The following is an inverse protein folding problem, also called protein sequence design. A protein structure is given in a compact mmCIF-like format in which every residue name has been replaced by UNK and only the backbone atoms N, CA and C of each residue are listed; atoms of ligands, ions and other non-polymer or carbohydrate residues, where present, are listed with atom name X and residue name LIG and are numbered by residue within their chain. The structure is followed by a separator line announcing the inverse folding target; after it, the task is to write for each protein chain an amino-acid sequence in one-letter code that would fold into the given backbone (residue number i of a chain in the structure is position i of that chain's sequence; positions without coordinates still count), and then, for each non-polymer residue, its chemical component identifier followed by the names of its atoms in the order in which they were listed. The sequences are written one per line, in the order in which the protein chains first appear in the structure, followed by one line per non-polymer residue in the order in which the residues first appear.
data_IF_673093376416
#
_entry.id   IF_673093376416
#
_cell.length_a   1.000
_cell.length_b   1.000
_cell.length_c   1.000
_cell.angle_alpha   90.00
_cell.angle_beta   90.00
_cell.angle_gamma   90.00
#
_symmetry.space_group_name_H-M   'P 1'
#
loop_
_entity.id
_entity.type
_entity.pdbx_description
1 polymer ?
#
# COMPACT_ATOMS: atom_id res chain seq x y z
N UNK A 1 -58.46 7.99 7.14
CA UNK A 1 -57.35 7.49 7.74
C UNK A 1 -56.96 6.15 7.34
N UNK A 2 -57.23 5.58 5.67
CA UNK A 2 -56.61 4.30 5.74
C UNK A 2 -55.33 4.51 4.29
N UNK A 3 -55.15 5.84 3.92
CA UNK A 3 -54.14 6.05 2.95
C UNK A 3 -52.70 6.32 3.27
N UNK A 4 -52.64 6.89 4.30
CA UNK A 4 -51.50 7.13 5.16
C UNK A 4 -50.81 6.80 5.58
N UNK A 5 -50.82 5.34 5.95
CA UNK A 5 -50.27 4.32 5.83
C UNK A 5 -49.22 3.59 4.68
N UNK A 6 -50.54 3.68 3.63
CA UNK A 6 -49.85 2.82 2.44
C UNK A 6 -48.45 4.19 1.89
N UNK A 7 -48.51 5.50 1.71
CA UNK A 7 -47.62 6.58 1.27
C UNK A 7 -45.53 6.22 2.36
N UNK A 8 -46.35 5.59 3.81
CA UNK A 8 -45.04 5.65 4.49
C UNK A 8 -44.19 4.41 3.93
N UNK A 9 -44.52 3.56 3.25
CA UNK A 9 -44.41 1.79 3.02
C UNK A 9 -43.44 2.36 1.78
N UNK A 10 -43.76 3.04 0.93
CA UNK A 10 -42.77 3.53 -0.27
C UNK A 10 -41.73 4.37 -0.26
N UNK A 11 -41.61 4.65 1.00
CA UNK A 11 -39.85 5.82 0.74
C UNK A 11 -39.00 4.53 1.68
N UNK A 12 -39.29 3.35 2.50
CA UNK A 12 -38.33 2.44 3.34
C UNK A 12 -37.16 1.88 2.54
N UNK A 13 -37.59 1.61 0.88
CA UNK A 13 -36.83 1.08 -0.47
C UNK A 13 -36.10 1.89 -0.92
N UNK A 14 -35.85 3.04 -0.83
CA UNK A 14 -34.37 3.91 -1.42
C UNK A 14 -33.10 4.16 -0.55
N UNK A 15 -33.15 3.45 0.62
CA UNK A 15 -31.51 3.33 0.91
C UNK A 15 -30.86 2.46 0.90
N UNK A 16 -30.42 1.54 -0.12
CA UNK A 16 -29.36 0.44 -0.35
C UNK A 16 -29.12 1.18 -1.60
N UNK A 17 -27.41 0.92 -1.57
CA UNK A 17 -26.70 1.31 -2.45
C UNK A 17 -26.65 2.74 -2.94
N UNK A 18 -26.09 3.57 -2.30
CA UNK A 18 -24.75 4.33 -2.55
C UNK A 18 -23.89 3.23 -2.26
N UNK A 19 -23.65 2.12 -3.11
CA UNK A 19 -22.02 1.19 -2.18
C UNK A 19 -21.10 2.35 -2.58
N UNK A 20 -20.65 3.12 -1.67
CA UNK A 20 -19.72 3.73 -1.63
C UNK A 20 -18.54 3.15 -1.98
N UNK A 21 -18.64 2.92 -3.00
CA UNK A 21 -16.93 3.06 -3.53
C UNK A 21 -15.37 2.63 -2.68
N UNK A 22 -14.83 1.64 -2.12
CA UNK A 22 -14.25 1.79 -0.47
C UNK A 22 -12.91 2.31 -1.74
N UNK A 23 -12.97 3.04 -0.72
CA UNK A 23 -11.46 4.15 -0.23
C UNK A 23 -10.38 3.43 -1.07
N UNK A 24 -9.52 3.35 -2.24
CA UNK A 24 -8.31 2.95 -2.47
C UNK A 24 -7.74 3.72 -2.32
N UNK A 25 -6.49 3.52 -1.36
CA UNK A 25 -5.29 4.64 -1.45
C UNK A 25 -4.02 4.63 -2.41
N UNK A 26 -3.50 5.61 -2.79
CA UNK A 26 -2.57 5.57 -3.38
C UNK A 26 -0.89 5.28 -2.67
N UNK A 27 -1.10 4.21 -1.82
CA UNK A 27 0.11 4.13 -1.40
C UNK A 27 1.33 4.27 -1.88
N UNK A 28 1.57 3.59 -2.85
CA UNK A 28 2.61 3.36 -3.87
C UNK A 28 3.33 4.68 -4.09
N UNK A 29 1.98 5.89 -4.72
CA UNK A 29 2.83 6.82 -5.07
C UNK A 29 3.37 7.85 -3.97
N UNK A 30 2.82 8.00 -2.42
CA UNK A 30 3.30 8.28 -1.01
C UNK A 30 4.69 7.41 -0.78
N UNK A 31 5.35 5.91 -0.87
CA UNK A 31 6.06 5.77 -0.80
C UNK A 31 7.04 6.00 -1.42
N UNK A 32 6.64 5.99 -3.20
CA UNK A 32 7.71 6.53 -3.84
C UNK A 32 8.47 7.78 -3.95
N UNK A 33 7.42 9.00 -3.45
CA UNK A 33 8.06 10.20 -3.22
C UNK A 33 8.52 10.22 -1.39
N UNK A 34 8.02 9.44 -0.64
CA UNK A 34 9.27 9.51 0.52
C UNK A 34 10.52 9.04 0.05
N UNK A 35 10.71 7.72 -0.89
CA UNK A 35 11.66 7.34 -1.37
C UNK A 35 12.84 8.24 -1.92
N UNK A 36 12.09 9.08 -2.59
CA UNK A 36 12.76 9.90 -3.24
C UNK A 36 13.08 11.27 -2.44
N UNK A 37 12.48 11.77 -1.32
CA UNK A 37 13.31 12.59 -0.08
C UNK A 37 14.65 11.75 0.67
N UNK A 38 13.93 10.60 0.76
CA UNK A 38 14.62 9.99 1.51
C UNK A 38 16.40 9.49 0.77
N UNK A 39 16.65 9.59 -0.35
CA UNK A 39 17.30 9.24 -1.02
C UNK A 39 17.90 10.66 -1.11
N UNK A 40 17.37 12.23 -1.39
CA UNK A 40 18.18 13.18 -1.46
C UNK A 40 18.63 13.14 -0.30
N UNK A 41 18.14 12.86 0.83
CA UNK A 41 19.12 13.88 2.15
C UNK A 41 19.41 12.82 3.42
N UNK A 42 19.38 11.52 2.73
CA UNK A 42 19.73 10.61 4.06
C UNK A 42 20.90 10.46 4.35
N UNK A 43 22.01 11.17 3.83
CA UNK A 43 22.93 11.40 4.32
C UNK A 43 23.37 12.88 5.44
N UNK A 44 22.27 13.76 5.47
CA UNK A 44 22.29 14.76 6.30
C UNK A 44 21.76 14.30 8.05
N UNK A 45 22.80 14.77 8.68
CA UNK A 45 22.84 14.31 10.22
C UNK A 45 23.07 12.93 10.82
N UNK A 46 23.08 11.78 10.21
CA UNK A 46 23.70 10.42 10.17
C UNK A 46 24.88 10.29 10.85
N UNK A 47 25.20 9.82 11.96
CA UNK A 47 26.34 9.40 11.96
C UNK A 47 27.33 8.33 11.15
N UNK A 48 28.71 7.87 11.11
CA UNK A 48 29.09 6.56 10.47
C UNK A 48 28.43 5.26 11.20
N UNK A 49 28.25 5.11 12.76
CA UNK A 49 27.54 4.36 12.81
C UNK A 49 26.77 4.04 13.26
N UNK A 50 25.53 5.29 13.00
CA UNK A 50 24.44 5.08 12.67
C UNK A 50 23.70 4.48 10.79
N UNK A 51 24.78 4.60 9.94
CA UNK A 51 24.60 4.66 8.75
C UNK A 51 24.78 3.02 8.91
N UNK A 52 25.89 2.37 9.44
CA UNK A 52 26.37 0.83 9.17
C UNK A 52 24.48 0.32 10.37
N UNK A 53 23.61 0.30 10.87
CA UNK A 53 22.66 0.04 11.71
C UNK A 53 21.27 0.25 10.44
N UNK A 54 21.52 1.17 9.71
CA UNK A 54 20.27 1.96 9.11
C UNK A 54 20.86 1.16 7.99
N UNK A 55 22.02 0.73 7.27
CA UNK A 55 21.92 -0.34 6.09
C UNK A 55 21.28 -1.42 6.26
N UNK A 56 21.07 -2.30 7.03
CA UNK A 56 20.54 -3.49 7.49
C UNK A 56 19.71 -3.05 7.65
N UNK A 57 18.73 -2.31 8.33
CA UNK A 57 17.03 -1.64 7.67
C UNK A 57 16.70 -1.43 6.25
N UNK A 58 17.72 -1.06 5.82
CA UNK A 58 17.46 -0.73 4.29
C UNK A 58 17.44 -2.20 3.17
N UNK A 59 18.71 -3.43 3.83
CA UNK A 59 18.77 -4.36 2.98
C UNK A 59 16.71 -5.18 3.44
N UNK A 60 17.01 -4.93 4.44
CA UNK A 60 15.39 -5.84 5.10
C UNK A 60 14.16 -4.92 4.16
N UNK A 61 14.37 -4.23 4.06
CA UNK A 61 13.13 -3.06 3.77
C UNK A 61 13.20 -3.68 1.88
N UNK A 62 14.15 -3.41 1.50
CA UNK A 62 14.15 -3.67 0.10
C UNK A 62 14.00 -5.57 -0.26
N UNK A 63 14.00 -6.61 0.53
CA UNK A 63 14.05 -7.68 0.53
C UNK A 63 12.25 -8.20 0.66
N UNK A 64 11.35 -6.98 1.64
CA UNK A 64 10.75 -7.25 2.01
C UNK A 64 9.50 -6.58 0.84
N UNK A 65 10.07 -5.20 0.41
CA UNK A 65 9.18 -4.51 -0.80
C UNK A 65 9.07 -5.28 -1.56
N UNK A 66 10.67 -6.09 -2.43
CA UNK A 66 10.50 -6.77 -3.24
C UNK A 66 9.11 -8.33 -3.26
N UNK A 67 9.45 -8.75 -2.05
CA UNK A 67 8.82 -9.14 -1.96
C UNK A 67 7.13 -9.70 -1.68
N UNK A 68 6.40 -8.22 -1.55
CA UNK A 68 5.21 -7.76 -1.73
C UNK A 68 5.14 -7.42 -2.86
N UNK A 69 6.26 -6.43 -3.84
CA UNK A 69 5.77 -6.65 -5.61
C UNK A 69 5.54 -7.92 -6.36
N UNK A 70 6.58 -8.28 -5.74
CA UNK A 70 6.19 -10.27 -6.10
C UNK A 70 4.96 -10.69 -6.42
N UNK A 71 4.76 -10.81 -5.12
CA UNK A 71 3.33 -11.65 -4.68
C UNK A 71 2.30 -10.75 -5.72
N UNK A 72 2.33 -9.50 -5.25
CA UNK A 72 1.21 -8.71 -6.32
C UNK A 72 0.82 -8.38 -7.48
N UNK A 73 2.23 -8.96 -8.50
CA UNK A 73 2.55 -8.70 -10.17
C UNK A 73 2.31 -10.59 -10.17
N UNK A 74 2.71 -11.98 -9.17
CA UNK A 74 1.49 -13.01 -9.18
C UNK A 74 0.41 -13.01 -9.20
N UNK A 75 -0.45 -12.40 -8.58
CA UNK A 75 -1.49 -11.98 -8.26
C UNK A 75 -2.25 -11.94 -9.35
N UNK A 76 -1.65 -10.31 -10.13
CA UNK A 76 -2.27 -10.00 -11.14
C UNK A 76 -2.18 -10.62 -12.25
N UNK A 77 -0.80 -10.94 -12.60
CA UNK A 77 -0.77 -11.80 -13.98
C UNK A 77 -1.94 -13.13 -13.71
N UNK A 78 -1.95 -13.78 -12.63
CA UNK A 78 -2.83 -14.95 -12.56
C UNK A 78 -4.99 -14.04 -12.75
N UNK A 79 -5.11 -12.86 -11.92
CA UNK A 79 -6.28 -12.62 -12.17
C UNK A 79 -6.27 -12.06 -14.04
N UNK A 80 -5.52 -12.07 -14.71
CA UNK A 80 -5.51 -11.60 -15.73
C UNK A 80 -5.69 -12.43 -16.94
N UNK A 81 -4.67 -13.98 -16.90
CA UNK A 81 -5.01 -14.86 -17.31
C UNK A 81 -6.00 -15.90 -16.88
N UNK A 82 -6.76 -16.11 -16.04
CA UNK A 82 -8.12 -16.45 -15.50
C UNK A 82 -9.21 -15.56 -15.99
N UNK A 83 -10.17 -16.29 -16.11
CA UNK A 83 -11.30 -15.23 -16.46
C UNK A 83 -11.92 -14.99 -15.56
N UNK A 84 -11.53 -14.53 -13.96
CA UNK A 84 -12.22 -14.27 -13.20
C UNK A 84 -13.40 -13.62 -13.16
N UNK A 85 -14.05 -14.04 -12.01
CA UNK A 85 -15.79 -12.96 -11.89
C UNK A 85 -15.46 -11.95 -11.21
N UNK A 86 -15.33 -10.40 -11.82
CA UNK A 86 -15.48 -9.83 -10.49
C UNK A 86 -16.03 -9.93 -9.38
N UNK A 87 -15.76 -9.43 -8.15
CA UNK A 87 -16.39 -9.60 -6.93
C UNK A 87 -16.06 -11.39 -6.82
N UNK A 88 -15.24 -12.23 -7.07
CA UNK A 88 -14.76 -13.02 -6.47
C UNK A 88 -14.06 -13.23 -5.43
N UNK A 89 -14.14 -12.98 -4.03
CA UNK A 89 -13.68 -13.17 -2.50
C UNK A 89 -12.65 -13.63 -2.34
N UNK A 90 -11.16 -13.88 -2.39
CA UNK A 90 -10.36 -14.04 -2.05
C UNK A 90 -8.93 -13.56 -0.64
N UNK A 91 -9.64 -14.33 0.41
CA UNK A 91 -9.62 -13.65 1.64
C UNK A 91 -7.48 -14.37 1.81
N UNK A 92 -7.19 -15.03 1.78
CA UNK A 92 -6.05 -15.99 2.03
C UNK A 92 -5.18 -15.24 1.10
N UNK A 93 -4.80 -14.89 -0.11
CA UNK A 93 -4.56 -13.53 -1.06
C UNK A 93 -4.47 -12.39 -0.68
N UNK A 94 -5.51 -12.22 -0.05
CA UNK A 94 -5.36 -10.56 0.63
C UNK A 94 -4.78 -10.55 1.75
N UNK A 95 -5.14 -11.79 2.79
CA UNK A 95 -4.04 -11.31 3.97
C UNK A 95 -2.44 -11.57 3.25
N UNK A 96 -2.16 -12.39 2.85
CA UNK A 96 -0.84 -12.79 2.51
C UNK A 96 -0.32 -11.56 2.05
N UNK A 97 -1.38 -10.22 1.18
CA UNK A 97 -0.79 -9.10 0.56
C UNK A 97 -0.90 -8.31 2.24
N UNK A 98 -1.36 -8.19 2.84
CA UNK A 98 -1.67 -7.65 4.05
C UNK A 98 -0.49 -7.81 4.73
N UNK A 99 -0.15 -9.18 5.13
CA UNK A 99 1.10 -9.47 5.83
C UNK A 99 2.55 -9.23 5.23
N UNK A 100 2.46 -9.01 3.77
CA UNK A 100 3.67 -8.93 3.31
C UNK A 100 4.03 -7.19 3.74
N UNK A 101 3.07 -5.97 3.31
CA UNK A 101 2.57 -4.71 3.82
C UNK A 101 3.17 -4.63 4.64
N UNK A 102 3.03 -5.20 5.78
CA UNK A 102 3.06 -5.29 7.25
C UNK A 102 4.47 -5.48 7.76
N UNK A 103 4.98 -6.16 7.13
CA UNK A 103 6.47 -6.32 6.30
C UNK A 103 7.27 -4.89 6.62
N UNK A 104 6.94 -4.74 5.29
CA UNK A 104 7.46 -3.47 4.88
C UNK A 104 7.43 -2.01 5.95
N UNK A 105 6.24 -1.97 6.31
CA UNK A 105 6.29 -0.91 7.11
C UNK A 105 7.04 -1.14 8.39
N UNK A 106 7.22 -2.34 9.29
CA UNK A 106 8.22 -2.66 10.30
C UNK A 106 9.75 -2.38 10.05
N UNK A 107 9.82 -2.54 8.64
CA UNK A 107 11.29 -2.17 8.13
C UNK A 107 11.59 -0.69 7.94
N UNK A 108 10.20 -0.26 7.44
CA UNK A 108 10.41 1.39 7.17
C UNK A 108 10.47 1.99 8.66
N UNK A 109 9.63 1.45 9.47
CA UNK A 109 9.85 2.33 10.95
C UNK A 109 11.35 2.64 11.20
N UNK A 110 12.42 1.07 11.13
CA UNK A 110 13.88 0.95 11.56
C UNK A 110 14.91 2.01 10.38
N UNK A 111 13.75 2.21 9.27
CA UNK A 111 14.52 3.02 8.71
C UNK A 111 14.37 3.94 8.91
N UNK A 112 13.40 4.77 9.63
CA UNK A 112 12.66 6.40 10.40
C UNK A 112 13.61 7.15 11.43
N UNK A 113 14.09 5.62 12.51
CA UNK A 113 14.79 5.95 13.74
C UNK A 113 15.89 7.01 13.76
N UNK A 114 16.89 6.30 11.93
CA UNK A 114 18.02 6.96 11.61
C UNK A 114 18.33 8.39 10.87
N UNK A 115 17.56 8.60 10.61
CA UNK A 115 16.93 9.83 9.44
C UNK A 115 16.63 11.29 9.92
N UNK A 116 16.96 12.42 9.38
CA UNK A 116 17.23 13.33 10.14
C UNK A 116 14.80 13.79 10.39
N UNK A 117 15.06 14.88 11.87
CA UNK A 117 13.49 14.53 12.17
C UNK A 117 12.32 14.81 11.11
N UNK A 118 13.02 15.81 10.05
CA UNK A 118 11.74 16.10 9.02
C UNK A 118 11.67 14.81 7.81
N UNK A 119 12.17 14.00 7.75
CA UNK A 119 12.21 12.39 6.46
C UNK A 119 11.96 11.61 8.10
N UNK A 120 12.34 11.66 8.87
CA UNK A 120 11.27 10.64 10.10
C UNK A 120 9.87 11.04 10.35
N UNK A 121 9.33 12.27 10.13
CA UNK A 121 8.01 12.73 10.56
C UNK A 121 7.47 12.56 9.14
N UNK A 122 8.00 12.59 8.05
CA UNK A 122 7.32 12.19 6.70
C UNK A 122 7.03 10.76 6.67
N UNK A 123 8.19 9.65 6.95
CA UNK A 123 8.14 8.16 7.16
C UNK A 123 7.32 7.78 8.36
N UNK A 124 7.18 8.45 9.29
CA UNK A 124 6.50 8.20 10.50
C UNK A 124 4.49 8.12 9.86
N UNK A 125 4.42 9.38 9.50
CA UNK A 125 3.26 9.53 8.71
C UNK A 125 2.82 8.35 7.52
N UNK A 126 3.71 8.61 6.73
CA UNK A 126 3.30 7.01 5.75
C UNK A 126 3.18 5.63 6.27
N UNK A 127 3.84 5.56 7.48
CA UNK A 127 3.70 4.01 8.51
C UNK A 127 2.01 4.23 8.90
N UNK A 128 2.09 5.30 9.61
CA UNK A 128 0.46 5.64 10.33
C UNK A 128 -0.48 5.47 9.05
N UNK A 129 -0.30 6.14 8.10
CA UNK A 129 -1.29 6.05 7.13
C UNK A 129 -1.36 4.67 6.25
N UNK A 130 -0.45 3.92 6.01
CA UNK A 130 -0.54 2.64 5.64
C UNK A 130 -1.24 1.51 6.57
N UNK A 131 -1.16 1.44 7.69
CA UNK A 131 -1.27 1.19 9.03
C UNK A 131 -3.19 1.00 9.34
N UNK A 132 -3.29 2.10 9.26
CA UNK A 132 -4.47 3.01 9.22
C UNK A 132 -5.23 1.75 7.68
N UNK A 133 -4.90 1.68 6.80
CA UNK A 133 -5.31 1.42 5.81
C UNK A 133 -5.54 -0.07 5.94
N UNK A 134 -4.34 -0.63 6.68
CA UNK A 134 -4.33 -2.58 6.99
C UNK A 134 -5.39 -2.84 8.23
N UNK A 135 -5.58 -1.90 8.73
CA UNK A 135 -6.13 -1.79 10.20
C UNK A 135 -7.53 -1.51 10.63
N UNK A 136 -7.67 -0.08 10.14
CA UNK A 136 -8.65 0.57 11.05
C UNK A 136 -10.16 0.48 9.86
N UNK A 137 -11.44 0.85 10.82
CA UNK A 137 -12.12 1.13 10.23
C UNK A 137 -12.62 2.42 9.92
N UNK A 138 -13.34 2.83 8.82
CA UNK A 138 -13.83 1.93 7.87
C UNK A 138 -13.04 1.26 7.38
N UNK A 139 -13.03 0.47 6.68
CA UNK A 139 -12.26 -1.19 5.47
C UNK A 139 -11.98 0.28 4.59
N UNK A 140 -10.66 0.13 4.13
CA UNK A 140 -10.03 0.79 2.99
C UNK A 140 -9.30 -0.16 2.45
N UNK A 141 -8.18 0.38 1.07
CA UNK A 141 -7.55 -0.99 0.57
C UNK A 141 -6.23 0.08 -0.13
N UNK A 142 -5.00 -0.77 -0.35
CA UNK A 142 -4.10 -0.02 -0.60
C UNK A 142 -3.99 0.09 -1.95
N UNK A 143 -4.61 -0.46 -3.15
CA UNK A 143 -5.17 -1.07 -4.51
C UNK A 143 -6.00 -1.75 -4.58
N UNK A 144 -6.58 -1.16 -6.16
CA UNK A 144 -7.74 -1.68 -6.88
C UNK A 144 -7.47 -2.84 -6.60
N UNK A 145 -6.22 -3.81 -6.71
CA UNK A 145 -6.44 -5.46 -6.72
C UNK A 145 -6.51 -5.92 -5.03
N UNK A 146 -6.35 -5.24 -4.15
CA UNK A 146 -6.96 -5.59 -2.50
C UNK A 146 -8.65 -5.50 -2.72
N UNK A 147 -8.90 -4.48 -3.19
CA UNK A 147 -10.10 -4.65 -3.23
C UNK A 147 -10.60 -5.60 -3.59
N UNK A 148 -10.49 -5.84 -5.10
CA UNK A 148 -11.05 -7.05 -6.35
C UNK A 148 -11.13 -8.12 -4.72
N UNK A 149 -9.85 -9.03 -4.47
CA UNK A 149 -9.89 -9.60 -3.63
C UNK A 149 -10.54 -9.67 -2.60
N UNK A 150 -10.96 -8.96 -2.19
CA UNK A 150 -11.85 -8.54 -0.94
C UNK A 150 -13.14 -8.50 -0.96
N UNK A 151 -14.14 -9.03 -2.67
CA UNK A 151 -14.87 -9.18 -3.06
C UNK A 151 -15.72 -7.95 -3.90
N UNK A 152 -15.11 -6.97 -3.68
CA UNK A 152 -15.51 -5.41 -4.02
C UNK A 152 -15.37 -5.50 -5.51
N UNK A 153 -16.41 -4.67 -6.49
CA UNK A 153 -16.32 -4.82 -8.03
C UNK A 153 -15.77 -4.11 -8.31
N UNK A 154 -14.25 -4.32 -9.04
CA UNK A 154 -12.98 -3.65 -9.87
C UNK A 154 -13.30 -3.75 -10.90
N UNK A 155 -13.62 -2.58 -12.23
CA UNK A 155 -13.30 -3.22 -13.40
C UNK A 155 -11.83 -3.61 -13.84
N UNK A 156 -12.19 -4.22 -15.23
CA UNK A 156 -10.85 -5.25 -15.33
C UNK A 156 -9.79 -3.75 -16.33
N UNK A 157 -10.43 -2.41 -15.97
CA UNK A 157 -9.53 -1.45 -16.55
C UNK A 157 -8.88 -1.09 -15.19
N UNK A 158 -9.47 -0.74 -14.19
CA UNK A 158 -8.56 -0.64 -12.84
C UNK A 158 -8.08 -1.40 -12.03
N UNK A 159 -7.92 -3.08 -12.90
CA UNK A 159 -7.00 -3.57 -12.39
C UNK A 159 -5.80 -3.77 -13.31
N UNK A 160 -5.85 -3.08 -14.22
CA UNK A 160 -4.66 -2.99 -15.37
C UNK A 160 -4.00 -2.19 -14.81
N UNK A 161 -4.57 -0.88 -14.84
CA UNK A 161 -3.93 0.35 -13.98
C UNK A 161 -2.85 0.26 -12.68
N UNK A 162 -3.43 -0.61 -11.94
CA UNK A 162 -2.69 -1.06 -11.05
C UNK A 162 -1.64 -1.89 -11.10
N UNK A 163 -1.93 -3.04 -11.74
CA UNK A 163 -0.53 -3.99 -11.96
C UNK A 163 0.14 -3.44 -12.46
N UNK A 164 0.04 -2.42 -13.53
CA UNK A 164 1.33 -1.33 -14.23
C UNK A 164 1.96 -0.08 -13.66
N UNK A 165 0.99 0.56 -12.98
CA UNK A 165 1.40 1.88 -11.87
C UNK A 165 1.83 1.39 -10.60
N UNK A 166 1.55 0.59 -10.11
CA UNK A 166 2.19 0.15 -8.45
C UNK A 166 3.24 -0.95 -8.75
N UNK A 167 3.11 -1.60 -9.91
CA UNK A 167 4.54 -2.24 -10.24
C UNK A 167 5.47 -1.53 -10.48
N UNK A 168 5.14 -0.15 -11.38
CA UNK A 168 6.50 0.51 -11.98
C UNK A 168 7.23 1.13 -10.60
N UNK A 169 6.43 2.06 -9.76
CA UNK A 169 6.33 3.02 -8.68
C UNK A 169 6.87 2.18 -7.59
N UNK A 170 6.69 0.69 -7.43
CA UNK A 170 7.45 -0.06 -6.37
C UNK A 170 8.87 -0.66 -6.73
N UNK A 171 9.33 -0.67 -8.44
CA UNK A 171 10.31 -0.60 -9.01
C UNK A 171 11.06 0.17 -8.81
N UNK A 172 10.92 1.32 -8.90
CA UNK A 172 11.23 2.38 -9.08
C UNK A 172 12.07 2.98 -7.60
N UNK A 173 10.93 2.50 -6.84
CA UNK A 173 11.04 2.63 -4.97
C UNK A 173 12.39 1.72 -4.86
N UNK A 174 12.36 0.21 -5.22
CA UNK A 174 13.18 -0.61 -5.07
C UNK A 174 14.72 0.01 -5.51
N UNK A 175 14.84 0.54 -6.43
CA UNK A 175 16.15 1.03 -7.35
C UNK A 175 16.65 2.42 -6.32
N UNK A 176 15.78 2.97 -5.59
CA UNK A 176 15.94 4.22 -4.98
C UNK A 176 16.52 3.41 -3.38
N UNK A 177 15.84 2.60 -2.95
CA UNK A 177 16.64 1.74 -1.84
C UNK A 177 18.12 1.51 -1.49
N UNK A 178 18.31 1.03 -3.29
CA UNK A 178 19.65 0.57 -4.06
C UNK A 178 20.63 1.59 -4.02
N UNK A 179 19.90 2.72 -3.90
CA UNK A 179 20.56 4.19 -4.45
C UNK A 179 21.26 4.89 -3.24
N UNK A 180 20.27 4.38 -2.43
CA UNK A 180 20.48 5.23 -0.65
C UNK A 180 21.43 4.34 -0.05
N UNK A 181 21.13 3.31 -0.05
CA UNK A 181 22.27 2.08 0.21
C UNK A 181 23.68 2.32 -0.13
N UNK A 182 23.93 2.50 -1.67
CA UNK A 182 25.24 2.89 -2.26
C UNK A 182 25.26 4.44 -1.45
N UNK A 183 24.97 5.40 -1.52
CA UNK A 183 25.27 6.49 -0.38
C UNK A 183 25.79 6.61 0.61
N UNK A 184 25.17 5.81 1.68
CA UNK A 184 25.86 5.53 3.00
C UNK A 184 26.58 4.96 3.06
N UNK A 185 26.77 3.73 2.22
CA UNK A 185 27.66 2.58 2.51
C UNK A 185 28.98 3.29 1.46
N UNK A 186 29.15 4.55 1.15
CA UNK A 186 30.40 5.21 0.69
C UNK A 186 31.34 5.96 1.58
N UNK A 187 32.13 5.00 1.76
CA UNK A 187 32.96 5.91 2.96
C UNK A 187 34.25 6.93 2.25
#
# INVERSE_FOLDING_TARGET
MRYILVLLLVFSNQVLKAQSTPAVNEITAKMLTYFKHLNTDVDKGISAEKKAEMSGHLDLLKQDLNGYMTARKKLSDSLFRSNITPGSKNSDELDLLKGKMSQVIQQLRGVNDFVCPGLQTEGDKLNEEIYNVLYEEPVRYLSNLEAFLAGVPVTKKDLALDGSIHYQRLEESIKLLSDIQRKIGKK
#
